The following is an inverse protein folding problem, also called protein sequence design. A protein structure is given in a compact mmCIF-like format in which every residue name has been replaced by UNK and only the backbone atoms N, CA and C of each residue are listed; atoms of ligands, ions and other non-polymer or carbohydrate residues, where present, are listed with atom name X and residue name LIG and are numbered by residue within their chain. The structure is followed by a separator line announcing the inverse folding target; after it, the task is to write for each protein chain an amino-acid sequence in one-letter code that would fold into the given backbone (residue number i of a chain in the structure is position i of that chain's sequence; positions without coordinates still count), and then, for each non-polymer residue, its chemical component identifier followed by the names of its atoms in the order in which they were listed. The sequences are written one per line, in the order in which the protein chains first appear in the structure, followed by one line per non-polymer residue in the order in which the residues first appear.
data_IF_338775097761
#
_entry.id   IF_338775097761
#
_cell.length_a   1.000
_cell.length_b   1.000
_cell.length_c   1.000
_cell.angle_alpha   90.00
_cell.angle_beta   90.00
_cell.angle_gamma   90.00
#
_symmetry.space_group_name_H-M   'P 1'
#
loop_
_entity.id
_entity.type
_entity.pdbx_description
1 polymer ?
#
# COMPACT_ATOMS: atom_id res chain seq x y z
N UNK A 1 3.06 23.53 2.32
CA UNK A 1 2.26 23.84 1.36
C UNK A 1 0.70 23.28 1.62
N UNK A 2 0.05 23.87 1.08
CA UNK A 2 -1.92 23.39 1.22
C UNK A 2 -1.41 22.15 0.54
N UNK A 3 -2.11 21.32 1.09
CA UNK A 3 -2.31 20.28 0.25
C UNK A 3 -3.53 20.08 -0.68
N UNK A 4 -2.83 19.12 -2.15
CA UNK A 4 -3.90 18.97 -3.04
C UNK A 4 -5.40 18.59 -2.71
N UNK A 5 -6.26 19.32 -3.20
CA UNK A 5 -7.81 18.73 -2.93
C UNK A 5 -7.91 17.65 -3.70
N UNK A 6 -8.06 16.74 -2.63
CA UNK A 6 -8.32 15.08 -2.51
C UNK A 6 -7.21 13.84 -1.95
N UNK A 7 -6.16 14.86 -1.58
CA UNK A 7 -5.04 13.96 -1.27
C UNK A 7 -5.02 13.85 0.88
N UNK A 8 -6.33 14.63 1.09
CA UNK A 8 -6.22 14.31 2.77
C UNK A 8 -6.52 13.08 2.82
N UNK A 9 -5.72 12.67 4.29
CA UNK A 9 -5.93 11.29 4.71
C UNK A 9 -7.62 11.46 4.88
N UNK A 10 -7.87 9.59 5.43
CA UNK A 10 -9.03 9.14 5.31
C UNK A 10 -9.52 8.32 6.97
N UNK A 11 -10.13 8.56 7.57
CA UNK A 11 -10.26 7.86 9.18
C UNK A 11 -11.83 7.52 9.03
N UNK A 12 -12.10 6.42 9.47
CA UNK A 12 -13.81 5.79 9.85
C UNK A 12 -13.43 5.07 11.00
N UNK A 13 -14.65 5.67 12.06
CA UNK A 13 -14.32 4.72 13.52
C UNK A 13 -15.89 3.89 12.94
N UNK A 14 -15.23 2.46 13.03
CA UNK A 14 -16.47 1.51 12.58
C UNK A 14 -16.28 0.47 13.71
N UNK A 15 -16.15 -1.01 13.74
CA UNK A 15 -15.96 -1.88 14.87
C UNK A 15 -14.77 -2.47 15.10
N UNK A 16 -14.52 -3.09 15.91
CA UNK A 16 -13.47 -3.60 16.79
C UNK A 16 -12.32 -3.92 16.12
N UNK A 17 -12.65 -4.39 14.17
CA UNK A 17 -11.44 -4.81 13.70
C UNK A 17 -11.12 -3.51 12.73
N UNK A 18 -10.25 -3.43 12.65
CA UNK A 18 -9.05 -2.20 12.44
C UNK A 18 -8.58 -2.38 11.01
N UNK A 19 -8.46 -1.36 9.92
CA UNK A 19 -7.47 -1.83 9.00
C UNK A 19 -6.63 -0.09 8.93
N UNK A 20 -5.22 -0.99 8.10
CA UNK A 20 -4.65 0.12 8.01
C UNK A 20 -4.01 0.37 6.17
N UNK A 21 -4.47 1.44 5.64
CA UNK A 21 -4.35 1.43 4.53
C UNK A 21 -3.30 2.17 3.84
N UNK A 22 -2.01 1.69 2.72
CA UNK A 22 -0.55 2.45 2.88
C UNK A 22 -1.06 3.04 1.05
N UNK A 23 -1.10 4.02 0.81
CA UNK A 23 -0.88 4.21 -0.52
C UNK A 23 0.86 4.28 -1.17
N UNK A 24 0.69 4.93 -2.42
CA UNK A 24 2.25 4.22 -3.17
C UNK A 24 3.03 5.40 -2.61
N UNK A 25 4.18 5.15 -3.67
CA UNK A 25 5.35 6.37 -3.97
C UNK A 25 4.75 7.15 -4.98
N UNK A 26 4.99 8.63 -4.76
CA UNK A 26 4.56 9.95 -5.39
C UNK A 26 2.99 9.95 -5.64
N UNK A 27 2.24 9.12 -5.18
CA UNK A 27 0.92 8.79 -5.16
C UNK A 27 0.35 9.53 -3.52
N UNK A 28 -0.89 9.43 -3.69
CA UNK A 28 -1.65 10.37 -2.56
C UNK A 28 -2.76 9.01 -1.86
N UNK A 29 -3.22 9.41 -0.65
CA UNK A 29 -4.47 8.86 -0.75
C UNK A 29 -5.25 8.35 -1.60
N UNK A 30 -5.72 9.36 -1.84
CA UNK A 30 -6.96 9.12 -3.52
C UNK A 30 -6.93 7.87 -4.25
N UNK A 31 -5.58 7.17 -4.26
CA UNK A 31 -5.15 6.32 -5.40
C UNK A 31 -5.63 5.26 -4.50
N UNK A 32 -6.07 5.14 -2.96
CA UNK A 32 -6.70 4.10 -2.20
C UNK A 32 -7.63 4.48 -1.60
N UNK A 33 -8.20 5.83 -1.96
CA UNK A 33 -9.25 5.95 -0.87
C UNK A 33 -10.49 5.60 -1.14
N UNK A 34 -11.18 4.69 -2.39
CA UNK A 34 -11.77 4.11 -2.97
C UNK A 34 -11.94 2.95 -2.13
N UNK A 35 -10.79 1.83 -2.09
CA UNK A 35 -10.30 0.58 -1.33
C UNK A 35 -10.67 1.29 0.17
N UNK A 36 -10.62 1.75 0.99
CA UNK A 36 -10.29 2.48 2.15
C UNK A 36 -12.09 2.78 2.43
N UNK A 37 -12.70 3.56 1.96
CA UNK A 37 -13.91 3.73 1.94
C UNK A 37 -15.29 2.33 1.82
N UNK A 38 -14.44 1.55 0.52
CA UNK A 38 -15.24 -0.01 1.04
C UNK A 38 -15.43 -0.37 1.96
N UNK A 39 -14.35 -0.95 2.59
CA UNK A 39 -13.78 -1.61 4.04
C UNK A 39 -14.66 -0.61 4.92
N UNK A 40 -14.65 0.36 4.82
CA UNK A 40 -15.32 2.01 5.96
C UNK A 40 -16.77 1.27 6.20
N UNK A 41 -17.77 1.05 4.58
CA UNK A 41 -19.13 1.05 4.52
C UNK A 41 -19.37 -0.45 4.79
N UNK A 42 -17.67 -1.38 5.05
CA UNK A 42 -18.66 -2.87 5.86
C UNK A 42 -18.29 -2.64 6.82
N UNK A 43 -18.42 -1.53 7.68
CA UNK A 43 -18.31 -1.58 9.40
C UNK A 43 -17.03 -1.65 10.34
N UNK A 44 -15.81 -1.48 8.89
CA UNK A 44 -14.56 -1.75 9.63
C UNK A 44 -13.60 -0.15 9.84
N UNK A 45 -13.36 -0.15 11.03
CA UNK A 45 -12.39 1.05 11.38
C UNK A 45 -11.36 1.22 10.40
N UNK A 46 -11.44 1.97 9.85
CA UNK A 46 -10.14 2.37 8.63
C UNK A 46 -9.35 3.39 8.91
N UNK A 47 -8.21 3.35 8.93
CA UNK A 47 -6.30 4.24 8.94
C UNK A 47 -6.23 4.29 7.71
N UNK A 48 -5.93 5.94 7.18
CA UNK A 48 -5.68 5.83 5.36
C UNK A 48 -4.72 7.35 5.90
N UNK A 49 -3.27 7.05 6.07
CA UNK A 49 -2.37 8.12 6.78
C UNK A 49 -1.62 8.71 5.30
N UNK A 50 -1.83 10.16 5.25
CA UNK A 50 -0.98 10.92 4.19
C UNK A 50 0.18 10.80 4.91
N UNK A 51 1.13 9.97 3.48
CA UNK A 51 2.79 9.96 4.15
C UNK A 51 3.37 11.39 4.08
N UNK A 52 4.44 11.41 4.48
CA UNK A 52 5.08 13.16 4.96
C UNK A 52 5.84 13.28 3.51
N UNK A 53 5.60 14.32 3.14
CA UNK A 53 6.19 14.66 1.78
C UNK A 53 5.06 14.47 0.59
N UNK A 54 4.04 13.89 0.78
CA UNK A 54 2.83 13.34 -0.40
C UNK A 54 2.30 14.64 -0.19
N UNK A 55 1.04 14.13 -1.51
CA UNK A 55 0.21 15.00 -1.45
C UNK A 55 0.51 16.58 -1.65
N UNK A 56 1.40 17.20 -1.71
CA UNK A 56 1.73 19.01 -2.20
C UNK A 56 2.33 18.80 -2.96
N UNK A 57 3.74 18.90 -3.29
CA UNK A 57 4.50 18.87 -4.62
C UNK A 57 5.47 18.12 -4.37
N UNK A 58 6.33 17.64 -5.37
CA UNK A 58 7.73 16.63 -5.22
C UNK A 58 8.40 17.27 -4.43
N UNK A 59 8.82 18.45 -4.48
CA UNK A 59 10.47 19.17 -3.57
C UNK A 59 9.94 19.05 -2.36
N UNK A 60 8.87 19.05 -1.58
CA UNK A 60 8.76 18.32 -0.41
C UNK A 60 8.72 16.94 -0.17
N UNK A 61 8.40 16.17 -0.78
CA UNK A 61 8.67 14.76 -0.91
C UNK A 61 10.35 14.71 -0.92
N UNK A 62 10.64 15.36 -1.73
CA UNK A 62 12.27 15.26 -1.80
C UNK A 62 13.06 15.53 -0.42
N UNK A 63 12.71 16.10 0.48
CA UNK A 63 13.09 16.19 1.85
C UNK A 63 12.91 15.13 3.06
N UNK A 64 12.09 14.10 2.60
CA UNK A 64 11.44 13.19 3.45
C UNK A 64 11.97 11.86 2.59
N UNK A 65 12.34 10.70 3.78
CA UNK A 65 12.70 9.43 3.34
C UNK A 65 11.83 8.57 3.99
N UNK A 66 12.12 6.44 3.59
CA UNK A 66 11.19 5.83 3.83
C UNK A 66 11.61 5.47 5.58
N UNK A 67 12.28 6.50 6.40
CA UNK A 67 11.97 6.35 7.59
C UNK A 67 10.73 7.56 8.31
N UNK A 68 10.19 8.11 7.59
CA UNK A 68 9.79 9.09 7.91
C UNK A 68 7.96 8.22 7.31
N UNK A 69 7.85 7.65 6.11
CA UNK A 69 6.95 7.12 5.60
C UNK A 69 6.47 6.22 6.01
N UNK A 70 7.19 5.41 6.78
CA UNK A 70 7.73 3.88 7.89
C UNK A 70 6.98 4.27 9.29
N UNK A 71 7.78 5.45 9.77
CA UNK A 71 7.01 6.08 11.50
C UNK A 71 5.90 6.57 10.97
N UNK A 72 5.35 7.05 10.22
CA UNK A 72 3.70 7.60 9.54
C UNK A 72 3.01 6.46 10.06
N UNK A 73 3.01 4.90 9.29
CA UNK A 73 1.93 4.09 9.05
C UNK A 73 2.04 3.77 10.62
N UNK A 74 3.33 3.77 11.06
CA UNK A 74 3.73 2.67 12.12
C UNK A 74 3.09 2.99 13.69
N UNK A 75 3.24 4.50 13.95
CA UNK A 75 2.26 5.88 14.09
C UNK A 75 0.53 5.14 14.17
N UNK A 76 0.52 5.11 13.03
CA UNK A 76 -1.44 4.50 12.31
C UNK A 76 -1.48 3.27 12.86
N UNK A 77 -0.59 2.65 12.79
CA UNK A 77 -1.02 1.25 13.49
C UNK A 77 -0.84 0.96 14.81
N UNK A 78 -0.25 1.81 15.45
CA UNK A 78 0.01 1.89 17.22
C UNK A 78 -1.50 2.34 17.19
N UNK A 79 -1.89 3.66 16.79
CA UNK A 79 -3.45 3.87 16.93
C UNK A 79 -4.74 3.54 16.70
N UNK A 80 -4.35 2.17 16.15
CA UNK A 80 -5.39 1.50 15.67
C UNK A 80 -5.58 0.19 16.36
N UNK A 81 -4.34 -0.38 16.98
CA UNK A 81 -3.92 -1.09 18.08
C UNK A 81 -4.94 -0.44 19.76
N UNK A 82 -4.87 0.31 19.63
CA UNK A 82 -5.35 0.94 20.85
C UNK A 82 -6.83 1.00 20.83
N UNK A 83 -7.74 1.00 19.95
CA UNK A 83 -9.18 0.50 19.42
C UNK A 83 -9.89 -0.56 18.99
N UNK A 84 -8.97 -0.78 18.21
CA UNK A 84 -9.24 -2.69 17.69
C UNK A 84 -8.95 -3.35 18.51
N UNK A 85 -9.55 -4.66 18.55
CA UNK A 85 -9.03 -5.97 19.18
C UNK A 85 -8.20 -6.78 17.82
N UNK A 86 -8.65 -6.31 16.77
CA UNK A 86 -7.89 -7.12 15.10
C UNK A 86 -7.44 -6.38 14.80
N UNK A 87 -6.22 -5.86 14.02
CA UNK A 87 -5.71 -4.98 13.06
C UNK A 87 -5.45 -5.51 11.74
N UNK A 88 -5.75 -5.37 10.69
CA UNK A 88 -5.22 -5.70 9.33
C UNK A 88 -4.06 -4.69 8.59
N UNK A 89 -3.06 -4.76 7.39
CA UNK A 89 -2.59 -4.06 7.37
C UNK A 89 -2.85 -4.24 5.43
N UNK A 90 -3.52 -2.98 5.15
CA UNK A 90 -3.26 -3.21 3.12
C UNK A 90 -2.31 -2.28 2.79
N UNK A 91 -1.75 -2.40 1.32
CA UNK A 91 -1.55 -1.26 0.75
C UNK A 91 -1.07 -1.83 -0.77
N UNK A 92 -1.30 -0.49 -1.75
CA UNK A 92 -0.38 -0.48 -3.11
C UNK A 92 0.36 -0.52 -3.21
N UNK A 93 1.74 -0.89 -3.85
CA UNK A 93 3.22 -0.50 -4.41
C UNK A 93 3.96 -0.31 -3.28
N UNK A 94 4.64 1.16 -2.89
CA UNK A 94 5.56 1.29 -1.97
C UNK A 94 4.58 0.66 -0.45
N UNK A 95 3.38 1.60 -0.58
CA UNK A 95 2.36 1.02 0.69
C UNK A 95 2.05 -0.36 1.09
N UNK A 96 2.15 -1.47 0.13
CA UNK A 96 2.38 -2.98 0.35
C UNK A 96 3.42 -3.54 0.73
N UNK A 97 4.88 -2.58 0.05
CA UNK A 97 6.06 -2.76 0.94
C UNK A 97 6.34 -2.04 2.51
N UNK A 98 5.54 -1.06 2.42
CA UNK A 98 5.13 -0.79 3.68
C UNK A 98 4.55 -1.57 4.86
N UNK A 99 3.47 -2.09 4.23
CA UNK A 99 2.32 -3.41 5.16
C UNK A 99 3.45 -4.61 5.39
N UNK A 100 4.28 -5.31 4.00
CA UNK A 100 4.38 -5.70 4.66
C UNK A 100 6.20 -5.83 5.74
N UNK A 101 6.68 -4.55 5.91
CA UNK A 101 7.61 -4.31 6.80
C UNK A 101 6.75 -4.24 8.13
N UNK A 102 5.51 -3.84 8.21
CA UNK A 102 4.77 -3.45 9.71
C UNK A 102 4.39 -5.24 10.01
N UNK A 103 3.92 -5.93 9.63
CA UNK A 103 3.67 -7.53 9.37
C UNK A 103 5.25 -7.87 10.13
N UNK A 104 5.92 -7.86 8.86
CA UNK A 104 7.63 -8.25 9.60
C UNK A 104 8.06 -7.91 11.24
N UNK A 105 7.71 -6.39 11.21
CA UNK A 105 8.50 -5.83 12.50
C UNK A 105 7.25 -6.07 13.74
N UNK A 106 5.90 -6.32 13.14
CA UNK A 106 5.43 -6.39 14.76
C UNK A 106 4.37 -7.84 14.97
N UNK A 107 4.99 -8.72 13.79
CA UNK A 107 4.26 -10.23 14.37
C UNK A 107 2.95 -10.17 14.40
N UNK A 108 2.29 -11.44 15.51
CA UNK A 108 0.86 -11.03 16.26
C UNK A 108 -0.24 -10.13 16.19
N UNK A 109 0.82 -9.00 16.24
CA UNK A 109 -0.20 -7.72 16.12
C UNK A 109 -0.93 -6.93 14.96
N UNK A 110 -0.07 -7.67 13.51
CA UNK A 110 -1.08 -7.96 12.39
C UNK A 110 -1.45 -9.24 12.01
N UNK A 111 -2.78 -9.33 12.11
CA UNK A 111 -3.66 -10.49 12.10
C UNK A 111 -3.98 -11.10 10.35
N UNK A 112 -3.49 -9.91 9.57
CA UNK A 112 -3.41 -10.61 8.33
C UNK A 112 -2.76 -9.24 6.90
N UNK A 113 -2.14 -9.31 5.90
CA UNK A 113 -1.68 -8.81 4.83
C UNK A 113 -2.21 -8.60 3.70
N UNK A 114 -2.55 -7.86 3.13
CA UNK A 114 -2.97 -7.66 2.20
C UNK A 114 -2.36 -6.85 0.88
N UNK A 115 -1.77 -6.80 -0.30
CA UNK A 115 -0.93 -6.28 -0.92
C UNK A 115 -1.03 -6.12 -2.26
N UNK A 116 -0.94 -4.96 -3.35
CA UNK A 116 -1.78 -4.93 -4.42
C UNK A 116 -0.36 -4.16 -5.25
N UNK A 117 0.36 -5.09 -6.18
CA UNK A 117 1.31 -5.22 -7.04
C UNK A 117 2.56 -4.39 -6.05
N UNK A 118 3.00 -5.06 -5.15
CA UNK A 118 4.08 -4.91 -4.21
C UNK A 118 5.10 -4.36 -4.81
N UNK A 119 5.87 -3.44 -4.47
CA UNK A 119 6.91 -3.26 -4.87
C UNK A 119 8.38 -4.20 -3.74
N UNK A 120 9.15 -4.66 -4.55
CA UNK A 120 10.76 -5.46 -4.12
C UNK A 120 11.54 -4.66 -4.30
N UNK A 121 11.90 -3.91 -5.34
CA UNK A 121 12.98 -3.83 -6.35
C UNK A 121 12.49 -2.45 -7.00
N UNK A 122 13.85 -1.40 -6.91
CA UNK A 122 13.39 -0.52 -8.24
C UNK A 122 13.95 -0.89 -9.20
N UNK A 123 13.59 -0.83 -10.33
CA UNK A 123 13.96 -1.44 -11.73
C UNK A 123 15.20 -0.40 -12.55
N UNK A 124 15.34 -1.28 -13.96
CA UNK A 124 15.75 0.11 -14.78
C UNK A 124 17.39 0.22 -14.72
N UNK A 125 17.89 0.85 -15.39
CA UNK A 125 19.66 0.94 -16.07
C UNK A 125 19.72 2.12 -15.06
N UNK A 126 19.26 3.24 -14.33
CA UNK A 126 19.29 4.58 -13.74
C UNK A 126 19.39 4.15 -12.19
N UNK A 127 18.57 3.18 -11.82
CA UNK A 127 18.86 2.41 -10.83
C UNK A 127 20.40 2.08 -9.67
N UNK A 128 21.40 1.61 -11.01
CA UNK A 128 22.33 1.85 -10.61
C UNK A 128 23.15 3.06 -10.09
N UNK A 129 22.69 4.49 -10.95
CA UNK A 129 23.65 5.21 -11.08
C UNK A 129 22.58 6.41 -9.70
N UNK A 130 21.88 6.47 -9.21
CA UNK A 130 20.56 6.95 -8.82
C UNK A 130 21.85 6.89 -7.47
N UNK A 131 22.49 6.29 -6.70
CA UNK A 131 23.32 6.65 -5.84
C UNK A 131 24.33 8.39 -5.97
N UNK A 132 24.78 8.78 -7.16
CA UNK A 132 25.31 9.50 -7.77
C UNK A 132 24.51 10.98 -8.23
N UNK A 133 23.72 10.34 -9.20
CA UNK A 133 23.09 11.38 -9.90
C UNK A 133 22.07 11.92 -9.11
N UNK A 134 21.32 11.35 -8.26
CA UNK A 134 20.07 12.09 -7.49
C UNK A 134 21.47 13.74 -6.84
N UNK A 135 22.59 13.57 -6.59
CA UNK A 135 23.15 14.95 -6.26
C UNK A 135 23.22 15.85 -7.04
N UNK A 136 23.06 15.65 -8.78
CA UNK A 136 23.27 16.36 -9.96
C UNK A 136 21.72 16.83 -10.46
N UNK A 137 21.01 15.80 -10.15
CA UNK A 137 19.25 15.96 -10.81
C UNK A 137 18.38 15.99 -9.46
N UNK A 138 17.66 16.56 -9.22
CA UNK A 138 16.82 16.84 -8.27
C UNK A 138 15.53 15.90 -8.70
N UNK A 139 15.01 15.96 -9.94
CA UNK A 139 13.58 14.93 -9.93
C UNK A 139 14.00 14.47 -11.79
N UNK A 140 13.71 13.38 -11.82
CA UNK A 140 13.05 13.08 -13.23
C UNK A 140 11.36 12.83 -13.30
N UNK A 141 11.33 12.84 -14.75
CA UNK A 141 9.81 12.07 -15.01
C UNK A 141 9.61 11.04 -14.99
N UNK A 142 7.95 10.81 -14.27
CA UNK A 142 7.77 9.54 -13.93
C UNK A 142 6.66 8.98 -14.63
N UNK A 143 6.31 7.57 -14.02
CA UNK A 143 4.89 7.41 -14.61
C UNK A 143 3.89 7.55 -14.41
N UNK A 144 2.99 8.19 -14.35
CA UNK A 144 1.80 8.74 -13.45
C UNK A 144 0.66 8.33 -14.45
N UNK A 145 -0.90 8.12 -13.19
CA UNK A 145 -1.80 7.11 -13.74
C UNK A 145 -1.80 5.96 -14.34
N UNK A 146 -1.14 5.02 -14.23
CA UNK A 146 -0.17 3.86 -14.77
C UNK A 146 -1.80 2.89 -14.69
N UNK A 147 -2.98 3.51 -15.15
CA UNK A 147 -4.30 2.70 -15.32
C UNK A 147 -4.79 2.13 -16.71
N UNK A 148 -5.50 1.78 -16.62
CA UNK A 148 -6.07 0.34 -18.32
C UNK A 148 -7.34 1.76 -18.51
N UNK A 149 -8.40 2.07 -17.16
CA UNK A 149 -9.47 2.48 -17.12
C UNK A 149 -9.80 3.79 -17.81
N UNK A 150 -10.41 3.79 -19.22
CA UNK A 150 -9.82 5.40 -19.80
C UNK A 150 -10.68 6.38 -19.14
N UNK A 151 -9.75 7.66 -18.75
CA UNK A 151 -10.13 8.80 -18.37
C UNK A 151 -9.92 8.11 -16.64
N UNK A 152 -9.30 7.12 -16.27
CA UNK A 152 -8.68 7.25 -15.05
C UNK A 152 -7.41 7.79 -14.53
N UNK A 153 -7.47 8.92 -13.81
CA UNK A 153 -6.46 9.58 -13.03
C UNK A 153 -6.14 9.44 -11.50
N UNK A 154 -4.59 9.51 -11.44
CA UNK A 154 -4.33 9.07 -10.10
C UNK A 154 -3.56 10.72 -9.68
N UNK A 155 -4.14 11.06 -8.46
CA UNK A 155 -3.46 12.17 -7.81
C UNK A 155 -1.93 12.05 -7.47
N UNK A 156 -1.22 12.15 -7.90
CA UNK A 156 -0.11 12.32 -7.96
C UNK A 156 1.52 12.94 -8.74
N UNK A 157 2.70 12.91 -8.64
CA UNK A 157 3.72 13.56 -9.17
C UNK A 157 4.06 13.05 -9.97
N UNK A 158 4.09 13.73 -11.17
CA UNK A 158 4.36 13.41 -12.52
C UNK A 158 5.97 13.56 -12.47
N UNK A 159 6.68 13.74 -11.23
CA UNK A 159 8.00 13.90 -11.20
C UNK A 159 8.67 12.94 -10.11
N UNK A 160 9.43 12.38 -10.45
CA UNK A 160 9.86 11.18 -9.28
C UNK A 160 11.17 12.06 -8.32
N UNK A 161 11.52 12.43 -7.12
CA UNK A 161 12.50 13.03 -6.62
C UNK A 161 13.30 12.24 -6.25
N UNK A 162 14.55 12.13 -6.87
CA UNK A 162 15.85 10.90 -6.99
C UNK A 162 16.59 11.33 -5.18
N UNK A 163 16.28 11.94 -4.62
CA UNK A 163 16.48 11.72 -3.18
C UNK A 163 15.72 10.31 -2.19
N UNK A 164 14.24 10.77 -2.67
CA UNK A 164 13.46 10.24 -1.81
C UNK A 164 13.02 8.49 -2.72
N UNK A 165 13.64 8.42 -4.10
CA UNK A 165 13.66 7.59 -4.91
C UNK A 165 15.02 6.81 -4.42
N UNK A 166 16.18 7.54 -4.15
CA UNK A 166 17.46 6.66 -3.87
C UNK A 166 16.88 6.00 -1.84
N UNK A 167 16.35 6.65 -1.28
CA UNK A 167 15.64 6.14 0.40
C UNK A 167 14.82 5.02 0.27
N UNK A 168 13.77 4.90 -1.06
CA UNK A 168 12.99 4.08 -1.41
C UNK A 168 14.16 2.64 -1.72
N UNK A 169 14.90 2.70 -2.26
CA UNK A 169 15.67 1.91 -3.03
C UNK A 169 16.50 1.09 -1.63
N UNK A 170 16.66 1.98 -0.66
CA UNK A 170 17.45 1.61 0.17
C UNK A 170 16.19 0.63 1.60
N UNK A 171 15.24 1.09 1.62
CA UNK A 171 14.17 0.26 2.32
C UNK A 171 13.99 -0.92 1.40
N UNK A 172 13.29 -0.95 -0.18
CA UNK A 172 13.45 -2.19 -0.72
C UNK A 172 14.04 -3.37 -0.51
N UNK A 173 15.59 -2.81 -0.23
CA UNK A 173 16.78 -3.71 0.14
C UNK A 173 16.70 -4.20 1.29
N UNK A 174 16.60 -3.52 2.26
CA UNK A 174 16.02 -3.92 4.09
C UNK A 174 14.93 -4.97 4.27
N UNK A 175 13.95 -4.45 3.24
CA UNK A 175 12.41 -5.26 3.50
C UNK A 175 13.01 -6.55 2.79
N UNK A 176 13.42 -6.63 1.80
CA UNK A 176 13.97 -8.20 1.08
C UNK A 176 14.72 -9.12 1.77
N UNK A 177 15.48 -8.36 2.71
CA UNK A 177 16.13 -9.44 4.24
C UNK A 177 14.79 -9.69 4.54
N UNK A 178 14.24 -8.73 5.18
CA UNK A 178 13.01 -9.31 6.70
C UNK A 178 11.62 -9.93 5.96
N UNK A 179 11.37 -9.79 4.80
CA UNK A 179 10.46 -10.63 4.22
C UNK A 179 10.38 -12.22 4.96
N UNK A 180 10.91 -13.12 5.54
CA UNK A 180 10.93 -14.44 6.16
C UNK A 180 10.49 -14.29 7.57
N UNK A 181 10.48 -13.15 7.68
CA UNK A 181 9.81 -12.87 9.21
C UNK A 181 8.26 -12.36 8.82
N UNK A 182 7.61 -12.37 7.87
CA UNK A 182 6.41 -12.03 7.50
C UNK A 182 5.48 -13.61 7.59
N UNK A 183 4.74 -13.94 8.40
CA UNK A 183 4.28 -15.46 8.65
C UNK A 183 2.75 -14.91 8.95
N UNK A 184 2.27 -13.71 8.82
CA UNK A 184 0.97 -13.50 8.73
C UNK A 184 -0.01 -14.36 7.48
N UNK A 185 -1.19 -14.69 7.47
CA UNK A 185 -1.63 -14.60 6.53
C UNK A 185 -1.94 -13.58 5.20
N UNK A 186 -1.68 -13.78 4.10
CA UNK A 186 -1.02 -12.90 2.94
C UNK A 186 -2.06 -12.80 1.80
N UNK A 187 -2.63 -11.83 1.59
CA UNK A 187 -3.33 -11.94 0.17
C UNK A 187 -2.65 -10.67 -0.90
N UNK A 188 -2.09 -11.51 -2.26
CA UNK A 188 -1.30 -10.69 -2.74
C UNK A 188 -1.64 -10.73 -3.96
N UNK A 189 -2.39 -9.52 -4.23
CA UNK A 189 -2.76 -9.49 -5.87
C UNK A 189 -1.84 -8.65 -6.46
N UNK A 190 -2.01 -9.04 -8.00
CA UNK A 190 -0.76 -8.22 -9.07
C UNK A 190 -1.27 -8.49 -10.91
N UNK A 191 -0.91 -6.90 -11.07
CA UNK A 191 -1.58 -7.19 -12.35
C UNK A 191 -0.47 -7.88 -13.59
N UNK A 192 -0.45 -8.56 -14.15
CA UNK A 192 0.57 -8.58 -15.36
C UNK A 192 0.64 -8.09 -16.34
N UNK A 193 0.37 -6.90 -16.49
CA UNK A 193 0.44 -5.62 -17.45
C UNK A 193 0.55 -4.54 -16.57
N UNK A 194 1.16 -4.79 -15.62
CA UNK A 194 1.95 -3.58 -14.70
C UNK A 194 3.49 -2.60 -14.63
N UNK A 195 3.20 -1.68 -15.77
CA UNK A 195 4.08 -0.61 -16.45
C UNK A 195 5.46 -0.17 -15.24
N UNK A 196 5.01 -0.38 -13.96
CA UNK A 196 5.53 0.41 -12.94
C UNK A 196 6.43 -0.69 -12.35
N UNK A 197 5.86 -1.53 -11.87
CA UNK A 197 6.50 -2.49 -10.81
C UNK A 197 6.08 -4.07 -11.75
N UNK A 198 7.32 -4.52 -12.25
CA UNK A 198 6.93 -5.95 -12.96
C UNK A 198 6.50 -7.13 -11.96
N UNK A 199 5.75 -7.92 -12.97
CA UNK A 199 5.31 -9.51 -11.47
C UNK A 199 6.44 -9.92 -11.03
N UNK A 200 7.41 -10.38 -11.05
CA UNK A 200 8.45 -10.78 -10.72
C UNK A 200 8.89 -10.24 -9.17
N UNK A 201 8.09 -9.13 -8.90
CA UNK A 201 8.55 -8.55 -7.47
C UNK A 201 7.55 -9.27 -6.60
N UNK A 202 6.44 -9.46 -7.41
CA UNK A 202 5.61 -10.28 -6.29
C UNK A 202 6.02 -11.67 -6.28
N UNK A 203 6.06 -12.72 -7.19
CA UNK A 203 6.75 -13.45 -7.61
C UNK A 203 7.82 -13.55 -6.32
N UNK A 204 9.08 -12.57 -6.56
CA UNK A 204 9.91 -12.68 -4.58
C UNK A 204 9.54 -13.05 -3.71
N UNK A 205 8.36 -11.65 -3.42
CA UNK A 205 7.64 -11.44 -2.05
C UNK A 205 7.58 -12.99 -1.71
N UNK A 206 6.64 -13.41 -2.34
CA UNK A 206 5.88 -14.98 -2.27
C UNK A 206 6.86 -16.24 -1.90
N UNK A 207 7.85 -15.98 -2.91
CA UNK A 207 9.01 -17.26 -2.48
C UNK A 207 9.93 -16.69 -0.78
N UNK A 208 9.70 -15.55 -0.75
CA UNK A 208 10.54 -15.16 0.28
C UNK A 208 9.71 -14.94 1.93
N UNK A 209 8.05 -14.89 1.99
CA UNK A 209 7.56 -14.55 3.13
C UNK A 209 7.16 -16.01 3.78
N UNK A 210 7.14 -16.40 5.20
CA UNK A 210 6.97 -17.57 5.78
C UNK A 210 5.74 -17.45 5.88
N UNK A 211 4.72 -17.02 5.63
CA UNK A 211 3.37 -17.43 5.42
C UNK A 211 3.51 -18.70 5.14
N UNK A 212 2.35 -19.57 6.08
CA UNK A 212 1.17 -20.55 5.56
C UNK A 212 0.08 -20.85 4.96
N UNK A 213 -0.32 -19.40 5.24
CA UNK A 213 -1.90 -19.18 4.48
C UNK A 213 -1.52 -17.61 3.37
N UNK A 214 -1.56 -18.19 2.45
CA UNK A 214 -1.41 -17.64 0.92
C UNK A 214 -2.13 -17.46 0.45
N UNK A 215 -3.02 -16.03 -0.48
CA UNK A 215 -3.55 -16.29 -1.89
C UNK A 215 -2.99 -15.19 -2.85
N UNK A 216 -2.83 -15.97 -4.06
CA UNK A 216 -2.65 -15.15 -4.86
C UNK A 216 -3.68 -14.87 -6.26
N UNK A 217 -3.55 -13.49 -6.70
CA UNK A 217 -5.15 -13.18 -7.65
C UNK A 217 -4.64 -12.69 -8.20
N UNK A 218 -4.50 -12.79 -9.89
CA UNK A 218 -4.06 -11.82 -10.72
C UNK A 218 -5.24 -10.49 -11.23
N UNK A 219 -4.61 -9.93 -11.59
CA UNK A 219 -5.84 -8.48 -11.92
C UNK A 219 -5.56 -8.21 -13.12
N UNK A 220 -6.08 -9.11 -14.31
CA UNK A 220 -6.08 -9.47 -15.52
C UNK A 220 -6.61 -7.70 -16.61
N UNK A 221 -7.42 -7.12 -15.97
CA UNK A 221 -7.72 -5.77 -16.29
C UNK A 221 -7.38 -4.43 -15.92
N UNK A 222 -6.43 -4.75 -15.09
CA UNK A 222 -5.96 -3.33 -14.43
C UNK A 222 -4.13 -3.35 -14.80
N UNK A 223 -4.04 -2.04 -14.58
CA UNK A 223 -2.19 -1.66 -14.79
C UNK A 223 -1.66 -1.63 -13.31
N UNK A 224 -0.83 -1.21 -13.14
CA UNK A 224 -0.30 -0.48 -12.00
C UNK A 224 -0.95 -0.14 -10.60
N UNK A 225 -2.01 1.22 -10.85
CA UNK A 225 -2.89 1.52 -9.97
C UNK A 225 -3.89 1.01 -10.29
N UNK A 226 -4.42 -0.55 -9.71
CA UNK A 226 -5.34 -1.16 -9.90
C UNK A 226 -6.53 -0.98 -9.38
N UNK A 227 -6.41 -0.25 -8.05
CA UNK A 227 -7.15 0.29 -7.01
C UNK A 227 -8.01 1.33 -8.06
N UNK A 228 -7.86 1.89 -8.89
CA UNK A 228 -8.40 3.24 -8.97
C UNK A 228 -9.17 2.39 -11.38
N UNK A 229 -8.72 1.17 -10.99
CA UNK A 229 -8.63 0.20 -12.33
C UNK A 229 -9.91 -0.39 -12.85
N UNK A 230 -9.97 -1.20 -13.38
CA UNK A 230 -11.22 -2.22 -14.07
C UNK A 230 -11.19 -3.07 -12.90
N UNK A 231 -10.77 -4.09 -12.30
CA UNK A 231 -10.29 -4.62 -11.20
C UNK A 231 -10.31 -3.73 -10.14
N UNK A 232 -10.94 -2.54 -9.90
CA UNK A 232 -10.76 -2.29 -8.43
C UNK A 232 -11.88 -3.11 -7.33
N UNK A 233 -13.01 -2.88 -7.50
CA UNK A 233 -14.51 -3.74 -7.02
C UNK A 233 -13.93 -5.70 -6.31
N UNK A 234 -12.81 -5.99 -7.57
CA UNK A 234 -12.22 -7.36 -7.05
C UNK A 234 -11.51 -7.26 -6.02
N UNK A 235 -10.56 -6.41 -5.90
CA UNK A 235 -9.79 -6.09 -4.95
C UNK A 235 -10.40 -5.58 -3.58
N UNK A 236 -11.23 -4.78 -3.60
CA UNK A 236 -12.46 -4.71 -2.70
C UNK A 236 -12.82 -5.73 -1.36
N UNK A 237 -13.79 -6.55 -2.65
CA UNK A 237 -14.48 -7.30 -2.43
C UNK A 237 -13.58 -8.81 -1.80
N UNK A 238 -12.34 -9.21 -2.48
CA UNK A 238 -11.49 -9.95 -1.96
C UNK A 238 -10.59 -9.64 -0.70
N UNK A 239 -10.25 -8.53 -0.58
CA UNK A 239 -9.84 -8.12 0.94
C UNK A 239 -10.96 -7.84 1.59
N UNK A 240 -12.09 -7.61 1.58
CA UNK A 240 -13.39 -7.59 2.59
C UNK A 240 -13.36 -9.11 3.09
N UNK A 241 -13.81 -10.16 2.29
CA UNK A 241 -13.83 -11.47 2.11
C UNK A 241 -12.47 -12.35 2.70
N UNK A 242 -11.27 -11.64 2.83
CA UNK A 242 -9.94 -12.11 3.35
C UNK A 242 -10.02 -11.42 4.54
N UNK A 243 -10.40 -10.73 5.17
CA UNK A 243 -10.46 -9.99 6.29
C UNK A 243 -12.00 -11.06 7.54
N UNK A 244 -13.15 -11.10 7.27
CA UNK A 244 -13.77 -11.57 7.00
C UNK A 244 -13.30 -13.05 7.59
N UNK A 245 -12.83 -13.58 6.68
CA UNK A 245 -12.89 -15.26 7.05
C UNK A 245 -11.90 -15.00 8.45
N UNK A 246 -10.77 -14.22 8.67
CA UNK A 246 -9.56 -14.32 9.28
C UNK A 246 -9.76 -13.85 10.92
N UNK A 247 -11.25 -12.83 10.98
CA UNK A 247 -11.68 -12.71 11.99
C UNK A 247 -13.21 -12.75 12.48
N UNK A 248 -12.84 -13.05 13.67
CA UNK A 248 -14.17 -13.77 14.57
C UNK A 248 -15.38 -12.13 14.55
N UNK A 249 -14.83 -11.04 14.22
CA UNK A 249 -16.35 -10.06 14.43
C UNK A 249 -16.68 -9.71 13.18
N UNK A 250 -16.46 -10.24 12.10
CA UNK A 250 -17.07 -9.71 11.11
C UNK A 250 -18.43 -10.47 10.79
N UNK A 251 -18.61 -11.30 11.40
CA UNK A 251 -19.77 -12.27 10.84
C UNK A 251 -20.86 -11.94 11.52
N UNK A 252 -21.08 -11.25 12.43
CA UNK A 252 -22.10 -11.14 13.28
C UNK A 252 -22.79 -9.72 13.16
N UNK A 253 -22.01 -8.72 12.43
CA UNK A 253 -22.69 -7.71 11.74
C UNK A 253 -23.72 -7.92 10.80
N UNK A 254 -23.49 -8.96 10.29
CA UNK A 254 -24.20 -9.61 8.67
C UNK A 254 -25.78 -9.52 8.87
N UNK A 255 -25.92 -9.87 10.16
CA UNK A 255 -26.64 -10.97 10.65
C UNK A 255 -27.64 -10.05 11.43
N UNK A 256 -27.55 -8.95 12.14
CA UNK A 256 -28.29 -7.97 12.56
C UNK A 256 -28.93 -6.92 11.39
N UNK A 257 -28.69 -6.47 10.57
CA UNK A 257 -29.59 -5.85 9.72
C UNK A 257 -30.70 -6.39 8.71
N UNK A 258 -31.01 -7.49 9.29
CA UNK A 258 -32.26 -8.61 8.36
C UNK A 258 -32.90 -9.21 8.86
N UNK A 259 -33.58 -8.20 10.31
CA UNK A 259 -34.59 -8.15 11.09
C UNK A 259 -35.52 -7.73 10.63
#
# INVERSE_FOLDING_TARGET
MPLLPGAEPFRHDGGEVGVLVCHGFTGSPQSVRPWAGHLAERGLTVSLPLLPGHGTRWQDMQLTGWQDWYAEVDRALGELRERCSEVFVCGLSMGGALALRLAARHGDAVKGVVVVNPANKVHGLGAKALPVVRHLIPSRRGIASDIAKPGGEELGYDRVPLHAAHSFRRFLRMLDGELPQVTQPLLLMHSPEDHVVPPVDSARILARVSSRDVTERLLERSYHVATLDHDAELIFEETFAFISRLSAGVGEAGAASRG
#
